data_IF_583824983651
#
_entry.id   IF_583824983651
#
_cell.length_a   1.000
_cell.length_b   1.000
_cell.length_c   1.000
_cell.angle_alpha   90.00
_cell.angle_beta   90.00
_cell.angle_gamma   90.00
#
_symmetry.space_group_name_H-M   'P 1'
#
loop_
_entity.id
_entity.type
_entity.pdbx_description
1 polymer ?
#
# COMPACT_ATOMS: atom_id res chain seq x y z
N UNK A 1 2.70 -14.75 -17.39
CA UNK A 1 2.15 -15.71 -16.45
C UNK A 1 1.89 -16.58 -17.51
N UNK A 2 1.56 -18.31 -17.10
CA UNK A 2 0.52 -19.19 -18.24
C UNK A 2 -0.08 -19.62 -17.36
N UNK A 3 -1.54 -18.94 -18.73
CA UNK A 3 -2.99 -19.44 -18.37
C UNK A 3 -3.63 -20.64 -17.89
N UNK A 4 -2.42 -21.88 -18.83
CA UNK A 4 -3.04 -23.02 -18.12
C UNK A 4 -2.92 -23.49 -16.62
N UNK A 5 -2.18 -22.52 -16.12
CA UNK A 5 -2.25 -22.93 -14.20
C UNK A 5 -3.61 -21.75 -13.37
N UNK A 6 -4.16 -21.16 -14.00
CA UNK A 6 -5.16 -20.83 -13.96
C UNK A 6 -6.48 -21.08 -14.51
N UNK A 7 -7.73 -20.79 -13.49
CA UNK A 7 -9.19 -21.25 -14.36
C UNK A 7 -9.81 -19.28 -14.17
N UNK A 8 -9.98 -18.94 -15.33
CA UNK A 8 -10.85 -17.76 -15.73
C UNK A 8 -12.36 -18.31 -14.75
N UNK A 9 -12.86 -17.36 -14.33
CA UNK A 9 -13.62 -17.16 -13.67
C UNK A 9 -14.95 -15.95 -13.69
N UNK A 10 -13.90 -14.76 -14.42
CA UNK A 10 -15.22 -13.54 -15.08
C UNK A 10 -13.89 -13.02 -15.97
N UNK A 11 -14.49 -11.79 -16.58
CA UNK A 11 -13.59 -11.00 -17.55
C UNK A 11 -12.17 -10.76 -16.68
N UNK A 12 -12.22 -10.53 -15.69
CA UNK A 12 -10.56 -9.90 -15.22
C UNK A 12 -10.15 -10.73 -14.09
N UNK A 13 -11.24 -12.40 -13.73
CA UNK A 13 -10.75 -13.30 -12.33
C UNK A 13 -10.28 -14.22 -12.60
N UNK A 14 -9.36 -14.94 -12.20
CA UNK A 14 -8.57 -15.80 -12.70
C UNK A 14 -8.04 -16.71 -10.84
N UNK A 15 -8.62 -17.58 -10.84
CA UNK A 15 -8.59 -18.53 -9.56
C UNK A 15 -7.19 -19.71 -10.18
N UNK A 16 -6.59 -20.42 -8.87
CA UNK A 16 -5.70 -21.42 -8.74
C UNK A 16 -6.60 -21.89 -7.69
N UNK A 17 -6.63 -22.93 -8.17
CA UNK A 17 -7.60 -23.97 -6.94
C UNK A 17 -6.31 -24.36 -6.42
N UNK A 18 -6.65 -25.04 -4.92
CA UNK A 18 -6.07 -25.34 -3.87
C UNK A 18 -5.31 -26.36 -4.14
N UNK A 19 -3.86 -26.56 -4.03
CA UNK A 19 -2.90 -27.54 -3.77
C UNK A 19 -1.60 -27.70 -3.02
N UNK A 20 -1.26 -29.07 -3.12
CA UNK A 20 -0.10 -29.29 -2.15
C UNK A 20 -0.51 -29.01 -0.68
N UNK A 21 0.19 -27.57 -0.11
CA UNK A 21 -0.32 -26.94 1.11
C UNK A 21 -1.07 -25.75 1.62
N UNK A 22 -1.80 -25.54 0.54
CA UNK A 22 -2.62 -24.71 0.15
C UNK A 22 -3.49 -24.46 1.12
N UNK A 23 -4.09 -23.68 1.82
CA UNK A 23 -5.36 -23.88 2.79
C UNK A 23 -6.54 -23.11 2.40
N UNK A 24 -6.23 -22.25 1.21
CA UNK A 24 -6.91 -21.74 0.46
C UNK A 24 -6.98 -21.33 -0.78
N UNK A 25 -7.89 -20.88 -1.91
CA UNK A 25 -7.47 -20.99 -2.86
C UNK A 25 -7.06 -19.24 -3.51
N UNK A 26 -6.21 -19.27 -4.44
CA UNK A 26 -5.61 -17.71 -4.96
C UNK A 26 -6.21 -17.15 -5.95
N UNK A 27 -6.66 -15.72 -5.68
CA UNK A 27 -7.50 -14.99 -7.11
C UNK A 27 -6.79 -14.23 -7.59
N UNK A 28 -6.20 -13.90 -8.58
CA UNK A 28 -5.81 -12.66 -9.29
C UNK A 28 -6.73 -12.07 -10.02
N UNK A 29 -6.74 -10.78 -9.58
CA UNK A 29 -7.80 -10.15 -10.31
C UNK A 29 -7.22 -8.70 -11.68
N UNK A 30 -7.18 -9.65 -12.58
CA UNK A 30 -6.34 -8.47 -14.08
C UNK A 30 -7.11 -9.16 -15.68
N UNK A 31 -7.14 -8.15 -16.45
CA UNK A 31 -7.34 -8.56 -17.68
C UNK A 31 -6.28 -10.42 -18.60
N UNK A 32 -6.91 -10.34 -19.55
CA UNK A 32 -5.51 -11.48 -19.77
C UNK A 32 -4.50 -11.17 -20.32
N UNK A 33 -4.32 -9.58 -21.15
CA UNK A 33 -3.15 -9.14 -21.50
C UNK A 33 -2.00 -8.80 -20.33
N UNK A 34 -2.54 -8.20 -18.77
CA UNK A 34 -1.87 -8.12 -17.83
C UNK A 34 -1.40 -9.65 -17.14
N UNK A 35 -2.49 -10.78 -16.99
CA UNK A 35 -1.75 -12.09 -16.50
C UNK A 35 -0.84 -12.29 -17.16
N UNK A 36 -0.57 -12.45 -18.84
CA UNK A 36 0.38 -12.98 -20.01
C UNK A 36 1.53 -12.17 -19.21
N UNK A 37 1.70 -10.73 -19.40
CA UNK A 37 2.68 -9.89 -18.77
C UNK A 37 3.46 -10.19 -17.43
N UNK A 38 2.35 -10.45 -16.39
CA UNK A 38 2.68 -11.05 -15.12
C UNK A 38 3.95 -11.92 -14.91
N UNK A 39 4.74 -11.84 -14.10
CA UNK A 39 5.88 -12.74 -13.84
C UNK A 39 5.10 -13.98 -12.99
N UNK A 40 5.75 -15.10 -13.27
CA UNK A 40 5.71 -16.02 -12.80
C UNK A 40 5.77 -16.17 -11.13
N UNK A 41 6.58 -15.40 -10.64
CA UNK A 41 6.49 -15.18 -9.41
C UNK A 41 5.62 -14.78 -8.32
N UNK A 42 4.90 -14.13 -9.17
CA UNK A 42 2.98 -13.92 -8.79
C UNK A 42 2.55 -14.61 -8.27
N UNK A 43 2.73 -16.03 -9.10
CA UNK A 43 1.95 -17.07 -8.78
C UNK A 43 2.65 -18.04 -8.23
N UNK A 44 3.56 -18.18 -7.76
CA UNK A 44 4.64 -18.84 -6.56
C UNK A 44 4.55 -18.18 -5.40
N UNK A 45 4.11 -16.45 -5.07
CA UNK A 45 3.76 -15.92 -3.73
C UNK A 45 2.48 -16.15 -3.71
N UNK A 46 1.51 -15.83 -4.58
CA UNK A 46 0.15 -16.08 -3.97
C UNK A 46 -0.14 -17.34 -3.72
N UNK A 47 0.13 -18.52 -4.26
CA UNK A 47 0.15 -19.83 -3.71
C UNK A 47 0.89 -20.03 -2.58
N UNK A 48 2.20 -19.21 -2.00
CA UNK A 48 2.72 -19.55 -0.82
C UNK A 48 2.18 -18.90 0.41
N UNK A 49 1.46 -18.03 0.11
CA UNK A 49 0.75 -17.16 0.82
C UNK A 49 -0.63 -17.95 1.32
N UNK A 50 -1.21 -18.61 -0.02
CA UNK A 50 -2.52 -19.27 0.66
C UNK A 50 -2.28 -20.43 1.37
N UNK A 51 -0.72 -20.79 1.54
CA UNK A 51 -0.13 -21.59 2.95
C UNK A 51 -0.01 -21.58 4.27
N UNK A 52 -0.51 -19.99 4.79
CA UNK A 52 -0.16 -19.38 5.94
C UNK A 52 -1.33 -19.59 6.94
N UNK A 53 -0.80 -20.37 7.88
CA UNK A 53 -2.23 -20.17 9.08
C UNK A 53 -2.81 -19.30 9.60
N UNK A 54 -4.53 -19.34 9.06
CA UNK A 54 -5.47 -18.74 9.89
C UNK A 54 -5.83 -17.78 8.44
N UNK A 55 -5.35 -17.91 7.35
CA UNK A 55 -5.51 -17.16 6.36
C UNK A 55 -7.51 -17.64 5.93
N UNK A 56 -8.10 -16.38 5.65
CA UNK A 56 -9.15 -16.50 5.33
C UNK A 56 -9.79 -16.55 3.87
N UNK A 57 -10.84 -17.19 3.05
CA UNK A 57 -10.66 -17.18 1.80
C UNK A 57 -10.42 -17.50 0.81
N UNK A 58 -9.06 -16.16 0.54
CA UNK A 58 -8.23 -16.36 -0.48
C UNK A 58 -7.21 -15.72 -0.43
N UNK A 59 -6.06 -15.78 -0.98
CA UNK A 59 -5.06 -15.33 -1.27
C UNK A 59 -5.56 -14.20 -2.33
N UNK A 60 -4.66 -12.96 -1.93
CA UNK A 60 -5.28 -12.32 -3.57
C UNK A 60 -4.05 -11.52 -4.20
N UNK A 61 -4.28 -11.38 -5.45
CA UNK A 61 -3.18 -10.36 -6.32
C UNK A 61 -3.98 -8.98 -7.15
N UNK A 62 -3.85 -8.32 -7.02
CA UNK A 62 -4.79 -7.25 -7.71
C UNK A 62 -3.86 -7.22 -9.66
N UNK A 63 -3.97 -6.03 -10.06
CA UNK A 63 -4.04 -6.01 -11.58
C UNK A 63 -2.30 -5.99 -11.79
N UNK A 64 -2.10 -5.03 -11.07
CA UNK A 64 -0.56 -4.22 -10.80
C UNK A 64 0.27 -5.21 -10.09
N UNK A 65 -0.15 -6.76 -10.04
CA UNK A 65 1.00 -7.75 -9.23
C UNK A 65 2.09 -7.99 -9.87
N UNK A 66 3.29 -7.61 -8.93
CA UNK A 66 4.62 -8.24 -9.28
C UNK A 66 5.62 -8.66 -8.32
N UNK A 67 6.48 -8.92 -8.53
CA UNK A 67 7.71 -10.04 -7.30
C UNK A 67 7.90 -9.28 -6.24
N UNK A 68 7.59 -9.45 -5.44
CA UNK A 68 7.31 -8.87 -3.85
C UNK A 68 8.78 -9.82 -3.10
N UNK A 69 8.14 -9.14 -1.52
CA UNK A 69 9.44 -10.03 -0.75
C UNK A 69 8.25 -10.88 0.31
N UNK A 70 8.44 -12.08 -0.45
CA UNK A 70 7.66 -13.34 0.57
C UNK A 70 6.02 -13.30 -0.39
N UNK A 71 5.43 -11.70 0.05
CA UNK A 71 4.34 -11.66 -0.50
C UNK A 71 4.67 -11.04 -1.84
N UNK A 72 3.68 -11.11 -3.54
CA UNK A 72 3.89 -10.47 -3.93
C UNK A 72 3.03 -8.52 -3.60
N UNK A 73 3.72 -8.05 -4.20
CA UNK A 73 3.35 -6.32 -4.47
C UNK A 73 2.34 -6.59 -5.07
N UNK A 74 0.98 -5.60 -5.16
CA UNK A 74 -0.32 -5.98 -5.01
C UNK A 74 -0.78 -7.27 -4.69
N UNK A 75 -0.63 -7.76 -3.32
CA UNK A 75 -1.09 -9.18 -2.77
C UNK A 75 -1.77 -8.25 -1.48
N UNK A 76 -2.98 -9.11 -1.68
CA UNK A 76 -3.99 -8.80 -0.15
C UNK A 76 -4.08 -10.26 0.34
N UNK A 77 -3.94 -10.45 1.79
CA UNK A 77 -4.35 -11.85 2.22
C UNK A 77 -4.85 -10.98 4.16
N UNK A 78 -6.25 -11.91 4.08
CA UNK A 78 -6.69 -11.50 5.79
C UNK A 78 -5.95 -13.18 6.65
N UNK A 79 -5.85 -12.95 7.66
CA UNK A 79 -5.84 -13.49 8.80
C UNK A 79 -6.67 -13.47 9.80
N UNK A 80 -7.21 -14.73 10.19
CA UNK A 80 -7.98 -14.56 11.61
C UNK A 80 -7.22 -15.09 13.00
N UNK A 81 -7.07 -14.13 13.42
CA UNK A 81 -6.29 -14.47 15.07
C UNK A 81 -6.92 -15.50 15.95
N UNK A 82 -8.30 -15.67 15.91
CA UNK A 82 -8.69 -17.01 16.31
C UNK A 82 -8.49 -18.43 15.60
N UNK A 83 -8.17 -18.35 14.70
CA UNK A 83 -8.00 -20.02 13.66
C UNK A 83 -6.37 -19.75 14.01
N UNK A 84 -5.51 -18.75 14.79
CA UNK A 84 -3.56 -19.27 14.53
C UNK A 84 -3.18 -17.99 13.66
N UNK A 85 -3.94 -16.93 12.91
CA UNK A 85 -3.95 -16.31 12.22
C UNK A 85 -2.55 -15.39 12.19
N UNK A 86 -1.31 -15.51 11.25
CA UNK A 86 0.05 -14.67 11.35
C UNK A 86 0.20 -13.13 10.92
N UNK A 87 0.97 -12.39 11.44
CA UNK A 87 1.81 -11.38 10.65
C UNK A 87 2.62 -11.10 10.14
N UNK A 88 2.98 -11.16 9.22
CA UNK A 88 4.09 -11.19 8.38
C UNK A 88 5.00 -9.99 8.08
N UNK A 89 5.76 -9.50 8.51
CA UNK A 89 6.39 -8.08 7.81
C UNK A 89 6.81 -7.91 6.40
N UNK A 90 6.97 -9.09 5.59
CA UNK A 90 6.65 -9.23 4.37
C UNK A 90 5.61 -9.31 3.46
N UNK A 91 4.35 -9.38 4.32
CA UNK A 91 2.93 -8.94 3.53
C UNK A 91 2.71 -7.57 3.63
N UNK A 92 3.39 -6.41 4.70
CA UNK A 92 2.80 -5.20 5.02
C UNK A 92 3.74 -4.40 3.83
N UNK A 93 5.21 -5.23 3.93
CA UNK A 93 6.50 -4.17 3.03
C UNK A 93 7.31 -3.48 3.60
N UNK A 94 8.58 -3.02 3.30
CA UNK A 94 9.16 -2.70 3.74
C UNK A 94 9.42 -1.03 4.69
N UNK A 95 7.94 -0.11 3.53
CA UNK A 95 8.21 1.08 3.54
C UNK A 95 6.64 1.05 3.92
N UNK A 96 6.93 0.81 5.84
CA UNK A 96 5.43 1.07 6.32
C UNK A 96 4.21 2.01 5.75
N UNK A 97 3.15 1.98 5.52
CA UNK A 97 2.44 2.84 5.27
C UNK A 97 2.66 3.67 4.59
N UNK A 98 3.69 3.31 3.67
CA UNK A 98 3.36 4.16 1.81
C UNK A 98 2.22 4.18 1.43
N UNK A 99 2.21 5.77 0.90
CA UNK A 99 0.51 6.09 1.14
C UNK A 99 0.59 7.01 -0.30
N UNK A 100 -0.82 7.81 -0.84
CA UNK A 100 -0.60 8.87 -1.26
C UNK A 100 -1.80 9.61 -0.40
N UNK A 101 -1.33 11.49 -0.22
CA UNK A 101 -2.33 12.12 -0.16
C UNK A 101 -2.50 12.64 -1.39
N UNK A 102 -4.38 12.88 -1.55
CA UNK A 102 -4.25 13.96 -2.76
C UNK A 102 -5.12 15.21 -2.06
N UNK A 103 -4.56 16.25 -2.61
CA UNK A 103 -4.95 17.74 -2.10
C UNK A 103 -5.73 18.57 -3.03
N UNK A 104 -6.92 18.71 -2.95
CA UNK A 104 -8.02 19.65 -3.84
C UNK A 104 -7.69 20.50 -3.61
N UNK A 105 -7.92 21.80 -4.45
CA UNK A 105 -7.87 23.25 -5.33
C UNK A 105 -9.12 23.57 -5.68
N UNK A 106 -9.44 25.04 -5.80
CA UNK A 106 -10.27 25.76 -6.38
C UNK A 106 -9.58 26.03 -7.68
N UNK A 107 -8.98 25.69 -8.24
CA UNK A 107 -8.06 26.24 -9.51
C UNK A 107 -8.47 25.48 -10.70
N UNK A 108 -8.68 25.51 -11.78
CA UNK A 108 -8.48 25.31 -13.10
C UNK A 108 -7.14 24.67 -13.88
N UNK A 109 -7.30 24.35 -14.64
CA UNK A 109 -6.11 23.89 -15.50
C UNK A 109 -5.30 24.80 -16.11
N UNK A 110 -6.45 25.78 -16.57
CA UNK A 110 -5.87 27.35 -17.10
C UNK A 110 -5.24 28.28 -16.21
N UNK A 111 -5.97 28.21 -14.59
CA UNK A 111 -5.33 28.57 -13.54
C UNK A 111 -3.54 28.64 -13.67
N UNK A 112 -3.51 27.32 -13.40
CA UNK A 112 -2.00 26.73 -13.64
C UNK A 112 -1.20 26.62 -14.70
N UNK A 113 -1.67 26.78 -16.11
CA UNK A 113 -0.64 26.28 -17.13
C UNK A 113 0.46 28.04 -17.36
N UNK A 114 0.06 29.20 -17.09
CA UNK A 114 1.17 30.29 -16.90
C UNK A 114 2.26 29.94 -15.80
N UNK A 115 2.01 29.17 -14.61
CA UNK A 115 2.81 29.73 -13.74
C UNK A 115 3.30 27.77 -13.46
N UNK A 116 2.97 26.90 -14.26
CA UNK A 116 3.18 25.06 -13.85
C UNK A 116 5.05 25.19 -13.47
N UNK A 117 5.98 25.88 -14.09
CA UNK A 117 7.14 25.93 -13.99
C UNK A 117 7.38 26.61 -12.78
N UNK A 118 7.46 27.99 -12.32
CA UNK A 118 7.25 28.45 -11.54
C UNK A 118 6.95 27.57 -10.15
N UNK A 119 5.57 26.95 -10.27
CA UNK A 119 5.02 25.87 -9.30
C UNK A 119 5.48 24.79 -8.93
N UNK A 120 6.41 23.83 -9.87
CA UNK A 120 7.18 23.15 -9.65
C UNK A 120 8.23 23.45 -9.24
N UNK A 121 9.09 24.46 -8.91
CA UNK A 121 10.18 24.83 -8.46
C UNK A 121 10.24 25.72 -7.46
N UNK A 122 9.40 26.24 -7.01
CA UNK A 122 9.02 26.31 -5.41
C UNK A 122 8.80 25.37 -4.52
N UNK A 123 7.81 24.32 -5.11
CA UNK A 123 7.42 22.49 -3.98
C UNK A 123 8.96 21.60 -4.27
N UNK A 124 9.39 22.03 -5.32
CA UNK A 124 10.27 21.22 -5.40
C UNK A 124 11.81 21.91 -4.33
N UNK A 125 11.65 23.45 -4.45
CA UNK A 125 12.61 23.74 -3.13
C UNK A 125 12.06 24.02 -1.70
N UNK A 126 10.79 23.79 -1.89
CA UNK A 126 10.20 24.01 -0.60
C UNK A 126 9.90 22.50 0.24
N UNK A 127 9.85 21.38 -0.36
CA UNK A 127 10.00 20.27 -0.25
C UNK A 127 11.05 19.38 -0.16
N UNK A 128 11.56 18.78 0.63
CA UNK A 128 13.26 18.47 0.69
C UNK A 128 13.12 17.24 0.06
N UNK A 129 13.32 16.50 -1.01
CA UNK A 129 13.27 14.89 -2.01
C UNK A 129 14.69 14.69 -1.94
N UNK A 130 15.10 13.08 -1.94
CA UNK A 130 16.46 12.77 -2.73
C UNK A 130 17.00 11.64 -1.13
N UNK A 131 17.75 10.58 -1.56
CA UNK A 131 19.11 10.21 -0.53
C UNK A 131 19.25 10.69 0.39
N UNK A 132 19.29 11.33 1.83
CA UNK A 132 20.17 12.43 2.59
C UNK A 132 19.35 13.50 2.74
N UNK A 133 18.32 13.93 1.99
CA UNK A 133 17.86 14.93 2.46
C UNK A 133 17.08 15.40 3.44
N UNK A 134 17.07 16.29 4.38
CA UNK A 134 16.41 16.91 5.34
C UNK A 134 15.38 17.75 5.74
N UNK A 135 14.37 17.68 6.20
CA UNK A 135 13.80 18.61 6.86
C UNK A 135 14.04 20.33 7.71
N UNK A 136 12.89 21.13 7.72
CA UNK A 136 13.33 21.87 8.80
C UNK A 136 13.08 21.82 10.33
N UNK A 137 11.93 20.37 10.11
CA UNK A 137 11.57 19.98 11.87
C UNK A 137 13.07 19.26 12.20
N UNK A 138 13.24 19.62 13.39
CA UNK A 138 14.37 19.16 14.29
C UNK A 138 13.27 18.16 15.53
N UNK A 139 13.54 16.97 15.67
CA UNK A 139 13.09 16.99 16.89
C UNK A 139 14.11 15.76 17.89
N UNK A 140 13.94 16.15 19.24
CA UNK A 140 14.43 14.91 19.90
C UNK A 140 14.03 13.84 20.43
N UNK A 141 14.28 12.82 21.27
CA UNK A 141 13.89 11.57 21.56
C UNK A 141 12.58 11.82 22.14
N UNK A 142 11.97 12.66 22.44
CA UNK A 142 10.81 12.99 23.05
C UNK A 142 9.70 13.25 22.16
N UNK A 143 9.99 14.52 21.63
CA UNK A 143 9.14 15.24 20.37
C UNK A 143 8.90 13.32 19.40
N UNK A 144 9.46 13.12 19.14
CA UNK A 144 10.05 11.67 18.20
C UNK A 144 8.86 10.25 18.83
N UNK A 145 8.92 10.54 19.59
CA UNK A 145 8.01 9.50 20.28
C UNK A 145 6.27 9.73 20.25
N UNK A 146 6.65 11.54 20.59
CA UNK A 146 4.95 12.21 20.38
C UNK A 146 4.20 11.90 18.81
N UNK A 147 5.66 12.35 18.38
CA UNK A 147 5.14 12.22 17.33
C UNK A 147 4.85 10.66 15.98
N UNK A 148 5.44 10.18 16.96
CA UNK A 148 5.01 8.31 16.27
C UNK A 148 4.11 8.19 16.95
N UNK A 149 3.63 8.85 17.99
CA UNK A 149 2.34 7.82 18.77
C UNK A 149 1.00 8.96 18.13
N UNK A 150 1.41 10.29 18.57
CA UNK A 150 0.33 11.04 17.81
C UNK A 150 0.05 11.33 16.09
N UNK A 151 0.47 10.57 15.47
CA UNK A 151 0.61 10.78 13.90
C UNK A 151 0.47 12.14 13.15
N UNK A 152 -0.78 11.89 12.63
CA UNK A 152 -0.97 13.72 11.58
C UNK A 152 -1.76 14.74 13.29
N UNK A 153 -2.19 13.92 13.90
CA UNK A 153 -2.53 14.97 14.92
C UNK A 153 -1.78 15.25 15.78
N UNK A 154 -0.05 15.14 15.94
CA UNK A 154 1.12 15.73 16.35
C UNK A 154 0.96 16.78 15.25
N UNK A 155 1.34 16.47 13.90
CA UNK A 155 1.54 17.72 13.27
C UNK A 155 0.47 18.84 12.99
N UNK A 156 -1.04 18.69 13.21
CA UNK A 156 -1.59 19.70 13.56
C UNK A 156 -1.81 20.20 14.86
N UNK A 157 -1.31 19.51 15.77
CA UNK A 157 -1.48 20.17 17.10
C UNK A 157 0.09 21.10 16.88
N UNK A 158 1.06 21.30 15.71
CA UNK A 158 2.60 21.63 15.74
C UNK A 158 2.18 23.12 14.59
N UNK A 159 1.04 23.42 14.11
CA UNK A 159 0.23 24.11 13.49
C UNK A 159 0.74 23.61 11.42
N UNK A 160 1.17 22.51 11.57
CA UNK A 160 0.78 22.13 9.86
C UNK A 160 -0.21 20.96 9.50
N UNK A 161 -0.98 22.18 9.11
CA UNK A 161 -2.61 21.43 8.46
C UNK A 161 -3.64 22.21 9.85
N UNK A 162 -4.83 21.55 9.18
CA UNK A 162 -5.75 22.33 9.63
C UNK A 162 -6.41 20.99 10.45
N UNK A 163 -7.70 21.53 11.35
CA UNK A 163 -8.13 20.05 12.58
C UNK A 163 -9.20 19.34 11.60
N UNK A 164 -9.85 19.90 10.27
CA UNK A 164 -10.32 19.46 9.39
C UNK A 164 -9.72 18.46 8.54
N UNK A 165 -8.18 18.11 8.09
CA UNK A 165 -7.22 17.43 7.65
C UNK A 165 -7.72 16.44 8.26
N UNK A 166 -7.48 15.89 9.39
CA UNK A 166 -7.78 14.63 9.95
C UNK A 166 -8.84 13.97 9.67
N UNK A 167 -10.22 14.32 9.55
CA UNK A 167 -11.03 14.18 9.04
C UNK A 167 -10.88 13.35 7.60
N UNK A 168 -10.19 13.41 6.86
CA UNK A 168 -10.07 13.25 5.94
C UNK A 168 -8.68 12.23 5.14
N UNK A 169 -8.08 11.75 6.56
CA UNK A 169 -7.07 10.58 6.66
C UNK A 169 -7.57 9.09 6.90
N UNK A 170 -7.18 8.32 6.30
CA UNK A 170 -7.54 7.29 7.23
C UNK A 170 -7.01 7.23 8.60
N UNK A 171 -7.74 6.55 9.36
CA UNK A 171 -7.32 6.03 10.68
C UNK A 171 -7.60 7.04 11.20
N UNK A 172 -8.01 8.44 10.63
CA UNK A 172 -7.57 9.94 11.43
C UNK A 172 -6.56 10.39 11.55
N UNK A 173 -5.46 9.86 10.58
CA UNK A 173 -3.86 9.62 10.41
C UNK A 173 -3.45 9.31 11.90
N UNK A 174 -3.67 8.71 12.48
CA UNK A 174 -3.24 8.10 13.44
C UNK A 174 -3.82 6.23 14.30
N UNK A 175 -3.08 5.26 13.76
CA UNK A 175 -3.25 4.57 14.52
C UNK A 175 -3.61 4.07 15.98
N UNK A 176 -4.07 3.72 16.65
CA UNK A 176 -4.61 3.00 18.30
C UNK A 176 -3.47 1.88 18.51
N UNK A 177 -2.59 2.38 19.45
CA UNK A 177 -1.43 1.24 20.09
C UNK A 177 -0.68 1.52 19.66
N UNK A 178 -0.09 2.20 18.81
CA UNK A 178 1.24 2.90 18.51
C UNK A 178 2.12 3.50 19.59
#
# INVERSE_FOLDING_TARGET
MDLNLLKRRGPDEWHISPHGNMRVPAVIYASEALIRDMDEKVYEQVTNVATLPGIVRASYAMPDAHWGYGFPIGGVAAFDPDLGGVVSAGGVGFDISCGVRALRTGLTVEDLQPVKEQLAEALFHRIPAGVGSTGKVRLDRHEMDAMLTGGASWAVGKGYGTHEDLEFIEEHGRMSGA
#
